data_IF_807541377974
#
_entry.id   IF_807541377974
#
_cell.length_a   1.000
_cell.length_b   1.000
_cell.length_c   1.000
_cell.angle_alpha   90.00
_cell.angle_beta   90.00
_cell.angle_gamma   90.00
#
_symmetry.space_group_name_H-M   'P 1'
#
loop_
_entity.id
_entity.type
_entity.pdbx_description
1 polymer ?
#
# COMPACT_ATOMS: atom_id res chain seq x y z
N UNK A 1 -20.92 13.57 -25.03
CA UNK A 1 -20.89 12.97 -23.52
C UNK A 1 -20.55 14.12 -22.29
N UNK A 2 -21.06 15.29 -22.12
CA UNK A 2 -20.09 15.73 -20.88
C UNK A 2 -19.78 15.26 -19.48
N UNK A 3 -18.38 14.85 -18.93
CA UNK A 3 -18.59 13.52 -17.72
C UNK A 3 -18.02 14.80 -16.36
N UNK A 4 -18.61 15.06 -15.40
CA UNK A 4 -18.38 15.07 -14.06
C UNK A 4 -17.79 14.37 -13.05
N UNK A 5 -16.82 14.77 -13.05
CA UNK A 5 -16.17 13.83 -11.42
C UNK A 5 -16.40 14.15 -10.25
N UNK A 6 -17.19 13.53 -9.27
CA UNK A 6 -17.58 13.76 -8.10
C UNK A 6 -17.10 13.26 -7.02
N UNK A 7 -16.20 13.09 -6.45
CA UNK A 7 -15.89 13.14 -4.91
C UNK A 7 -16.79 12.93 -4.05
N UNK A 8 -17.51 11.88 -3.40
CA UNK A 8 -18.33 12.30 -2.27
C UNK A 8 -18.28 10.72 -1.49
N UNK A 9 -17.99 11.23 0.06
CA UNK A 9 -18.48 9.57 0.95
C UNK A 9 -19.39 9.21 1.01
N UNK A 10 -19.27 7.57 1.33
CA UNK A 10 -20.61 6.87 1.46
C UNK A 10 -20.85 6.75 3.19
N UNK A 11 -21.90 7.58 3.47
CA UNK A 11 -22.36 7.66 5.00
C UNK A 11 -21.99 6.52 5.73
N UNK A 12 -22.22 6.20 7.31
CA UNK A 12 -22.48 5.14 7.94
C UNK A 12 -23.51 4.21 7.65
N UNK A 13 -24.60 4.90 7.01
CA UNK A 13 -26.16 4.71 6.92
C UNK A 13 -26.01 4.05 5.26
N UNK A 14 -25.18 4.08 4.77
CA UNK A 14 -24.82 3.45 3.10
C UNK A 14 -25.25 4.49 1.92
N UNK A 15 -25.33 5.80 2.60
CA UNK A 15 -26.52 6.83 1.42
C UNK A 15 -25.20 7.16 0.48
N UNK A 16 -25.22 7.27 -0.56
CA UNK A 16 -24.01 8.19 -1.43
C UNK A 16 -24.90 9.95 -1.39
N UNK A 17 -24.85 10.43 -0.85
CA UNK A 17 -25.08 12.26 -0.85
C UNK A 17 -24.13 12.65 -2.01
N UNK A 18 -24.81 12.84 -3.31
CA UNK A 18 -24.26 14.10 -3.94
C UNK A 18 -24.58 15.19 -4.25
N UNK A 19 -23.75 16.57 -4.08
CA UNK A 19 -23.56 17.74 -4.17
C UNK A 19 -22.97 18.04 -5.58
N UNK A 20 -25.14 18.30 -6.37
CA UNK A 20 -24.75 18.72 -7.82
C UNK A 20 -24.51 20.19 -7.63
N UNK A 21 -23.62 20.57 -8.81
CA UNK A 21 -23.84 22.24 -8.94
C UNK A 21 -24.84 23.37 -9.42
N UNK A 22 -24.81 24.16 -9.05
CA UNK A 22 -25.84 24.89 -9.06
C UNK A 22 -26.13 25.10 -10.41
N UNK A 23 -25.39 25.04 -11.35
CA UNK A 23 -25.13 25.03 -12.42
C UNK A 23 -26.37 24.20 -13.67
N UNK A 24 -26.26 22.80 -12.83
CA UNK A 24 -27.35 21.61 -13.21
C UNK A 24 -28.41 21.44 -13.14
N UNK A 25 -28.96 23.38 -12.07
CA UNK A 25 -30.52 22.78 -11.47
C UNK A 25 -31.40 23.04 -12.56
N UNK A 26 -32.85 21.86 -12.38
CA UNK A 26 -33.61 22.14 -13.42
C UNK A 26 -32.95 21.14 -14.27
N UNK A 27 -32.33 20.48 -14.57
CA UNK A 27 -32.01 19.85 -15.85
C UNK A 27 -32.15 18.16 -15.55
N UNK A 28 -32.85 16.97 -16.41
CA UNK A 28 -32.44 15.89 -16.18
C UNK A 28 -31.42 15.41 -16.74
N UNK A 29 -31.14 14.71 -15.74
CA UNK A 29 -29.63 13.80 -15.50
C UNK A 29 -29.31 12.54 -15.45
N UNK A 30 -28.72 12.06 -17.18
CA UNK A 30 -28.45 10.55 -17.05
C UNK A 30 -27.15 10.04 -15.75
N UNK A 31 -27.37 9.29 -14.84
CA UNK A 31 -26.25 9.32 -13.86
C UNK A 31 -25.73 7.61 -14.32
N UNK A 32 -24.34 7.55 -14.62
CA UNK A 32 -23.60 6.33 -14.54
C UNK A 32 -22.89 5.81 -13.79
N UNK A 33 -23.62 5.35 -12.49
CA UNK A 33 -22.56 5.13 -11.04
C UNK A 33 -21.09 3.99 -10.89
N UNK A 34 -20.21 4.23 -11.46
CA UNK A 34 -18.92 3.04 -11.28
C UNK A 34 -18.71 3.01 -9.94
N UNK A 35 -18.90 2.15 -9.03
CA UNK A 35 -18.43 1.74 -7.75
C UNK A 35 -16.88 0.96 -8.06
N UNK A 36 -15.91 1.29 -7.33
CA UNK A 36 -15.02 0.25 -7.48
C UNK A 36 -14.64 0.18 -5.59
N UNK A 37 -15.00 -0.92 -4.87
CA UNK A 37 -14.42 -0.98 -4.02
C UNK A 37 -12.86 -0.25 -3.63
N UNK A 38 -12.69 0.90 -3.14
CA UNK A 38 -11.43 0.99 -2.26
C UNK A 38 -11.36 0.15 -0.99
N UNK A 39 -10.37 -0.78 -1.16
CA UNK A 39 -10.16 -1.50 0.22
C UNK A 39 -9.80 -0.56 0.68
N UNK A 40 -9.76 0.49 1.85
CA UNK A 40 -9.64 0.72 2.89
C UNK A 40 -8.44 -0.40 3.25
N UNK A 41 -7.38 -0.17 3.67
CA UNK A 41 -6.15 -0.65 3.81
C UNK A 41 -6.36 -0.84 5.11
N UNK A 42 -7.24 -1.50 5.88
CA UNK A 42 -7.89 -2.00 7.02
C UNK A 42 -6.65 -3.25 7.11
N UNK A 43 -5.48 -2.67 7.52
CA UNK A 43 -4.41 -3.86 8.41
C UNK A 43 -5.31 -4.75 8.75
N UNK A 44 -6.21 -5.63 8.37
CA UNK A 44 -6.50 -6.67 9.23
C UNK A 44 -7.09 -7.97 8.09
N UNK A 45 -6.56 -8.74 7.47
CA UNK A 45 -6.31 -10.12 6.77
C UNK A 45 -7.18 -10.04 6.08
N UNK A 46 -7.83 -10.41 4.30
CA UNK A 46 -7.05 -11.89 4.27
C UNK A 46 -7.08 -12.02 2.49
N UNK A 47 -5.72 -12.95 2.04
CA UNK A 47 -5.93 -13.23 0.77
C UNK A 47 -4.80 -12.10 0.04
N UNK A 48 -3.78 -11.65 0.43
CA UNK A 48 -2.25 -11.31 0.17
C UNK A 48 -1.29 -13.05 0.27
N UNK A 49 -0.98 -13.72 -0.35
CA UNK A 49 0.28 -14.50 -0.79
C UNK A 49 1.16 -14.81 0.21
N UNK A 50 1.11 -16.16 1.17
CA UNK A 50 1.51 -16.59 2.19
C UNK A 50 3.02 -15.84 2.21
N UNK A 51 3.64 -15.00 2.13
CA UNK A 51 4.59 -14.25 2.69
C UNK A 51 4.50 -14.00 4.48
N UNK A 52 5.23 -14.83 5.21
CA UNK A 52 5.35 -14.98 6.61
C UNK A 52 5.51 -12.75 6.97
N UNK A 53 4.19 -12.80 7.45
CA UNK A 53 4.52 -11.41 7.87
C UNK A 53 5.33 -11.35 9.72
N UNK A 54 6.81 -10.71 9.18
CA UNK A 54 7.92 -10.69 10.36
C UNK A 54 7.00 -9.83 11.03
N UNK A 55 6.37 -9.91 12.12
CA UNK A 55 6.22 -8.79 13.19
C UNK A 55 7.15 -8.94 14.06
N UNK A 56 7.71 -7.67 14.24
CA UNK A 56 9.32 -7.31 15.16
C UNK A 56 8.10 -6.34 16.78
N UNK A 57 9.37 -6.33 17.59
CA UNK A 57 9.12 -5.86 18.49
C UNK A 57 9.58 -4.40 18.46
N UNK A 58 9.22 -3.76 19.14
CA UNK A 58 9.70 -1.97 19.37
C UNK A 58 11.23 -1.78 18.90
N UNK A 59 11.68 -2.84 19.68
CA UNK A 59 13.44 -2.57 19.67
C UNK A 59 13.83 -2.85 18.69
N UNK A 60 13.06 -4.42 17.98
CA UNK A 60 14.27 -4.85 17.02
C UNK A 60 13.37 -3.48 15.61
N UNK A 61 12.53 -3.57 15.93
CA UNK A 61 12.34 -2.02 14.42
C UNK A 61 12.95 -1.12 14.52
N UNK A 62 13.62 -0.58 15.42
CA UNK A 62 14.29 0.13 15.67
C UNK A 62 15.39 -0.15 14.95
N UNK A 63 16.06 -1.39 16.05
CA UNK A 63 17.63 -1.76 15.33
C UNK A 63 17.57 -1.49 13.41
N UNK A 64 16.42 -2.32 13.35
CA UNK A 64 16.15 -2.24 11.67
C UNK A 64 16.26 -0.71 10.97
N UNK A 65 15.55 0.09 11.53
CA UNK A 65 15.39 1.23 10.78
C UNK A 65 17.07 2.04 10.71
N UNK A 66 17.91 1.86 12.10
CA UNK A 66 18.52 2.14 12.14
C UNK A 66 19.79 1.69 10.94
N UNK A 67 19.72 0.37 11.07
CA UNK A 67 20.43 -0.15 9.60
C UNK A 67 20.29 0.00 8.73
N UNK A 68 19.18 0.78 8.40
CA UNK A 68 18.66 1.17 6.88
C UNK A 68 19.19 2.33 6.51
N UNK A 69 19.51 3.31 7.34
CA UNK A 69 20.20 4.72 7.75
C UNK A 69 21.31 4.24 7.74
N UNK A 70 22.21 3.58 8.60
CA UNK A 70 23.22 3.35 8.69
C UNK A 70 24.07 1.61 8.49
N UNK A 71 24.37 1.30 7.13
CA UNK A 71 24.22 0.10 6.79
C UNK A 71 25.47 -0.09 7.55
N UNK A 72 25.84 -1.21 7.89
CA UNK A 72 27.20 -1.79 8.79
C UNK A 72 28.00 -1.96 7.48
N UNK A 73 29.28 -2.22 7.32
CA UNK A 73 30.12 -2.93 7.09
C UNK A 73 30.11 -4.62 6.60
N UNK A 74 30.30 -5.41 6.28
CA UNK A 74 30.36 -6.64 5.97
C UNK A 74 31.49 -7.37 6.55
N UNK A 75 30.84 -8.49 7.96
CA UNK A 75 32.08 -8.80 8.91
C UNK A 75 32.73 -9.70 7.97
N UNK A 76 34.17 -9.87 8.59
CA UNK A 76 35.34 -10.38 7.90
C UNK A 76 34.85 -12.29 7.50
N UNK A 77 33.93 -12.51 8.16
CA UNK A 77 33.40 -13.76 8.08
C UNK A 77 32.69 -13.94 6.66
N UNK A 78 31.60 -13.04 7.01
CA UNK A 78 30.66 -12.70 5.62
C UNK A 78 31.27 -12.57 4.25
N UNK A 79 32.63 -11.95 4.31
CA UNK A 79 33.56 -11.49 3.30
C UNK A 79 34.05 -12.77 2.32
N UNK A 80 34.69 -13.71 3.50
CA UNK A 80 35.14 -14.88 3.25
C UNK A 80 34.03 -15.79 2.52
N UNK A 81 33.27 -16.26 2.98
CA UNK A 81 31.91 -17.00 2.77
C UNK A 81 31.52 -16.49 1.45
N UNK A 82 31.13 -14.97 1.15
CA UNK A 82 31.12 -14.34 -0.46
C UNK A 82 31.99 -14.90 -1.28
N UNK A 83 33.41 -14.53 -1.17
CA UNK A 83 34.71 -15.49 -1.57
C UNK A 83 34.32 -16.52 -2.11
N UNK A 84 34.56 -17.62 -1.03
CA UNK A 84 34.24 -19.05 -1.17
C UNK A 84 32.74 -19.44 -2.25
N UNK A 85 31.44 -18.61 -2.19
CA UNK A 85 30.78 -18.78 -2.79
C UNK A 85 31.20 -18.86 -4.32
N UNK A 86 31.89 -17.33 -4.15
CA UNK A 86 32.13 -16.47 -6.35
C UNK A 86 32.92 -18.28 -6.63
N UNK A 87 34.30 -18.22 -6.00
CA UNK A 87 34.59 -19.65 -6.64
C UNK A 87 34.00 -20.91 -6.97
N UNK A 88 32.99 -21.16 -5.77
CA UNK A 88 32.14 -22.44 -6.16
C UNK A 88 31.02 -21.90 -7.61
N UNK A 89 30.69 -21.00 -8.04
CA UNK A 89 30.29 -20.66 -9.37
C UNK A 89 30.66 -20.15 -10.19
N UNK A 90 32.18 -20.62 -9.94
CA UNK A 90 33.57 -19.98 -11.47
C UNK A 90 33.13 -18.95 -12.24
N UNK A 91 33.04 -17.74 -11.49
CA UNK A 91 33.67 -16.32 -11.40
C UNK A 91 34.52 -15.99 -11.35
#
# INVERSE_FOLDING_TARGET
>A
MQSIKLRSRVDADGILRLEVPVELANLELDLVVVYQPVELVTLDAQEQEDLPLIKLSLQDSMAFVESLLNPPSPSPKMRLAALEYKRSMGF
#
